data_IF_949630584729
#
_entry.id   IF_949630584729
#
_cell.length_a   1.000
_cell.length_b   1.000
_cell.length_c   1.000
_cell.angle_alpha   90.00
_cell.angle_beta   90.00
_cell.angle_gamma   90.00
#
_symmetry.space_group_name_H-M   'P 1'
#
loop_
_entity.id
_entity.type
_entity.pdbx_description
1 polymer ?
#
# COMPACT_ATOMS: atom_id res chain seq x y z
N UNK A 1 -21.17 31.89 65.06
CA UNK A 1 -20.73 33.24 64.71
C UNK A 1 -19.90 32.88 63.41
N UNK A 2 -21.08 33.52 62.23
CA UNK A 2 -20.68 33.14 60.66
C UNK A 2 -19.68 33.94 60.32
N UNK A 3 -18.44 34.11 59.83
CA UNK A 3 -17.71 35.11 59.35
C UNK A 3 -18.10 35.12 57.83
N UNK A 4 -18.39 36.12 57.38
CA UNK A 4 -18.75 36.65 55.95
C UNK A 4 -17.24 36.96 55.37
N UNK A 5 -17.31 35.96 54.30
CA UNK A 5 -16.36 36.18 53.24
C UNK A 5 -16.36 37.78 52.42
N UNK A 6 -15.69 38.65 52.79
CA UNK A 6 -16.12 39.83 51.84
C UNK A 6 -15.11 39.75 50.45
N UNK A 7 -15.79 39.28 49.62
CA UNK A 7 -15.12 39.72 48.20
C UNK A 7 -14.28 40.43 47.73
N UNK A 8 -13.06 40.08 48.07
CA UNK A 8 -11.94 41.46 48.00
C UNK A 8 -11.72 41.77 46.17
N UNK A 9 -12.82 42.80 45.70
CA UNK A 9 -12.56 42.60 44.11
C UNK A 9 -10.81 43.73 43.96
N UNK A 10 -10.40 42.83 43.34
CA UNK A 10 -8.89 43.06 42.96
C UNK A 10 -9.11 44.35 41.95
N UNK A 11 -9.10 45.27 42.88
CA UNK A 11 -9.51 47.03 41.91
C UNK A 11 -8.04 47.38 40.77
N UNK A 12 -6.94 46.33 41.00
CA UNK A 12 -5.44 46.63 40.43
C UNK A 12 -5.50 46.16 39.13
N UNK A 13 -6.36 44.61 38.90
CA UNK A 13 -6.87 43.88 37.98
C UNK A 13 -7.39 44.72 36.78
N UNK A 14 -8.58 45.27 37.55
CA UNK A 14 -9.63 45.94 36.58
C UNK A 14 -9.21 47.19 36.09
N UNK A 15 -8.26 47.71 36.65
CA UNK A 15 -7.62 49.45 36.45
C UNK A 15 -6.83 48.81 35.06
N UNK A 16 -6.27 47.82 34.98
CA UNK A 16 -5.22 47.10 34.01
C UNK A 16 -5.75 46.56 32.58
N UNK A 17 -7.05 46.47 32.63
CA UNK A 17 -7.59 45.73 32.01
C UNK A 17 -8.03 46.90 31.27
N UNK A 18 -8.75 48.09 32.06
CA UNK A 18 -9.61 49.23 31.40
C UNK A 18 -8.08 49.68 30.51
N UNK A 19 -7.07 50.12 30.90
CA UNK A 19 -5.99 50.42 30.26
C UNK A 19 -5.56 49.93 29.22
N UNK A 20 -5.42 48.52 28.75
CA UNK A 20 -5.23 47.59 27.97
C UNK A 20 -6.34 47.72 27.29
N UNK A 21 -7.42 47.79 27.57
CA UNK A 21 -8.27 47.89 26.36
C UNK A 21 -8.84 48.98 25.97
N UNK A 22 -8.28 50.66 26.70
CA UNK A 22 -8.16 52.03 25.91
C UNK A 22 -7.06 51.83 25.36
N UNK A 23 -6.30 51.14 25.24
CA UNK A 23 -5.27 50.91 23.99
C UNK A 23 -5.72 51.08 22.71
N UNK A 24 -6.42 51.74 22.36
CA UNK A 24 -6.46 51.17 20.78
C UNK A 24 -5.55 50.50 19.62
N UNK A 25 -4.34 51.32 19.90
CA UNK A 25 -3.32 50.71 18.81
C UNK A 25 -3.25 49.29 18.87
N UNK A 26 -2.86 48.99 20.66
CA UNK A 26 -2.74 47.78 20.92
C UNK A 26 -3.77 46.43 20.40
N UNK A 27 -5.10 47.12 20.57
CA UNK A 27 -6.03 45.99 19.88
C UNK A 27 -5.79 45.81 18.43
N UNK A 28 -6.17 46.59 17.69
CA UNK A 28 -5.80 46.72 16.45
C UNK A 28 -4.80 45.72 15.98
N UNK A 29 -3.20 46.23 16.39
CA UNK A 29 -1.97 44.98 15.94
C UNK A 29 -2.56 43.95 16.79
N UNK A 30 -3.01 43.68 17.50
CA UNK A 30 -3.58 42.37 18.27
C UNK A 30 -4.39 41.41 17.10
N UNK A 31 -5.37 42.33 16.75
CA UNK A 31 -5.99 41.85 15.48
C UNK A 31 -5.98 41.34 14.52
N UNK A 32 -4.93 42.22 13.58
CA UNK A 32 -3.83 41.90 12.84
C UNK A 32 -3.32 40.95 12.99
N UNK A 33 -2.73 40.33 13.79
CA UNK A 33 -1.98 39.45 14.22
C UNK A 33 -2.65 37.82 14.34
N UNK A 34 -3.66 38.01 14.68
CA UNK A 34 -5.37 36.56 14.62
C UNK A 34 -5.44 36.56 13.83
N UNK A 35 -6.18 37.88 12.38
CA UNK A 35 -5.88 37.61 11.45
C UNK A 35 -4.79 37.03 10.46
N UNK A 36 -4.02 36.97 10.64
CA UNK A 36 -2.84 36.85 9.82
C UNK A 36 -2.21 35.00 10.30
N UNK A 37 -2.49 34.53 11.62
CA UNK A 37 -2.72 33.40 11.87
C UNK A 37 -3.85 32.67 11.74
N UNK A 38 -5.13 33.15 11.74
CA UNK A 38 -5.67 32.28 10.86
C UNK A 38 -5.80 32.41 9.56
N UNK A 39 -5.22 33.04 8.87
CA UNK A 39 -4.64 32.97 7.21
C UNK A 39 -4.10 31.51 7.22
N UNK A 40 -2.63 31.90 7.78
CA UNK A 40 -1.81 30.71 7.70
C UNK A 40 -2.47 29.38 8.47
N UNK A 41 -3.31 29.56 9.27
CA UNK A 41 -3.59 27.79 9.64
C UNK A 41 -4.84 27.64 8.60
N UNK A 42 -5.65 28.07 7.70
CA UNK A 42 -6.65 27.99 6.89
C UNK A 42 -5.49 27.18 5.44
N UNK A 43 -4.49 28.20 5.30
CA UNK A 43 -3.52 27.72 4.30
C UNK A 43 -3.24 26.40 4.30
N UNK A 44 -2.66 26.35 5.45
CA UNK A 44 -1.93 24.48 5.93
C UNK A 44 -2.67 23.87 5.73
N UNK A 45 -3.69 24.32 6.54
CA UNK A 45 -5.17 23.07 6.63
C UNK A 45 -5.50 22.69 5.18
N UNK A 46 -5.41 23.52 3.91
CA UNK A 46 -5.77 22.84 2.66
C UNK A 46 -4.47 22.47 2.09
N UNK A 47 -2.89 22.19 2.22
CA UNK A 47 -1.53 22.04 1.55
C UNK A 47 -2.18 20.41 2.24
N UNK A 48 -2.01 20.19 3.87
CA UNK A 48 -2.80 19.26 4.28
C UNK A 48 -3.39 17.97 3.33
N UNK A 49 -4.90 18.72 2.86
CA UNK A 49 -6.08 18.25 2.18
C UNK A 49 -5.39 18.18 0.99
N UNK A 50 -4.43 18.47 0.04
CA UNK A 50 -3.63 17.83 -0.89
C UNK A 50 -2.64 16.70 -1.00
N UNK A 51 -2.15 16.91 0.23
CA UNK A 51 -0.89 16.03 0.48
C UNK A 51 -2.11 14.76 1.08
N UNK A 52 -3.36 14.78 1.82
CA UNK A 52 -3.92 13.17 1.68
C UNK A 52 -4.69 12.85 -0.02
N UNK A 53 -5.13 14.01 -0.52
CA UNK A 53 -5.57 13.71 -1.86
C UNK A 53 -4.23 13.19 -3.12
N UNK A 54 -2.91 13.73 -2.58
CA UNK A 54 -1.71 13.13 -3.48
C UNK A 54 -1.49 11.88 -2.80
N UNK A 55 -1.29 11.43 -1.60
CA UNK A 55 -1.18 10.02 -1.15
C UNK A 55 -2.09 8.99 -1.89
N UNK A 56 -3.38 9.39 -1.47
CA UNK A 56 -4.67 8.37 -1.92
C UNK A 56 -3.94 8.35 -3.44
N UNK A 57 -4.15 9.24 -4.63
CA UNK A 57 -4.38 8.73 -5.71
C UNK A 57 -2.37 7.71 -5.88
N UNK A 58 -1.49 8.25 -5.28
CA UNK A 58 -0.41 7.32 -5.20
C UNK A 58 -0.47 6.34 -5.10
N UNK A 59 -1.15 5.69 -4.24
CA UNK A 59 -2.18 4.49 -4.23
C UNK A 59 -2.49 4.00 -4.93
N UNK A 60 -3.22 4.50 -5.18
CA UNK A 60 -4.31 3.62 -6.56
C UNK A 60 -3.48 3.89 -7.88
N UNK A 61 -2.79 5.03 -8.23
CA UNK A 61 -1.38 4.45 -9.12
C UNK A 61 -0.21 3.45 -9.14
N UNK A 62 -0.07 3.38 -7.82
CA UNK A 62 0.45 1.80 -7.47
C UNK A 62 -0.13 -0.01 -7.70
N UNK A 63 -1.88 0.60 -7.56
CA UNK A 63 -2.66 -0.63 -7.39
C UNK A 63 -2.80 -0.86 -8.90
N UNK A 64 -3.17 0.19 -9.52
CA UNK A 64 -3.16 0.14 -11.08
C UNK A 64 -1.95 -0.42 -12.34
N UNK A 65 -1.06 -0.44 -11.32
CA UNK A 65 0.44 -0.85 -12.05
C UNK A 65 0.70 -2.12 -11.75
N UNK A 66 0.39 -2.40 -10.57
CA UNK A 66 0.45 -3.72 -10.48
C UNK A 66 -0.71 -5.18 -10.80
N UNK A 67 -1.71 -4.31 -10.93
CA UNK A 67 -2.86 -5.02 -11.76
C UNK A 67 -2.35 -4.86 -13.47
N UNK A 68 -1.95 -3.97 -14.02
CA UNK A 68 -1.60 -3.62 -15.46
C UNK A 68 -0.18 -4.96 -15.57
N UNK A 69 0.78 -4.85 -14.36
CA UNK A 69 2.09 -5.84 -14.71
C UNK A 69 1.37 -7.51 -14.89
N UNK A 70 0.17 -7.28 -13.78
CA UNK A 70 -0.26 -9.26 -13.79
C UNK A 70 -1.19 -9.52 -15.41
N UNK A 71 -1.71 -8.23 -15.69
CA UNK A 71 -2.69 -8.84 -17.04
C UNK A 71 -1.27 -8.94 -17.86
N UNK A 72 -0.25 -8.11 -17.85
CA UNK A 72 0.14 -8.54 -19.03
C UNK A 72 1.41 -9.72 -18.86
N UNK A 73 1.67 -10.13 -17.70
CA UNK A 73 2.34 -11.39 -17.50
C UNK A 73 1.33 -12.48 -17.91
N UNK A 74 -0.59 -12.53 -17.82
CA UNK A 74 -1.22 -13.62 -17.85
C UNK A 74 -1.17 -13.39 -19.81
N UNK A 75 -1.35 -12.12 -20.72
CA UNK A 75 -1.39 -12.28 -22.03
C UNK A 75 0.15 -13.45 -22.61
N UNK A 76 1.47 -12.49 -21.92
CA UNK A 76 2.71 -13.13 -21.79
C UNK A 76 2.52 -14.72 -21.81
N UNK A 77 1.92 -15.51 -20.58
CA UNK A 77 1.71 -17.10 -20.51
C UNK A 77 1.01 -17.10 -21.75
N UNK A 78 0.01 -16.82 -22.16
CA UNK A 78 -1.13 -17.68 -23.22
C UNK A 78 -0.06 -17.34 -24.64
N UNK A 79 0.10 -16.12 -24.50
CA UNK A 79 0.66 -16.17 -26.04
C UNK A 79 2.40 -16.81 -26.24
N UNK A 80 2.71 -17.38 -25.12
CA UNK A 80 3.77 -18.50 -24.74
C UNK A 80 3.49 -19.59 -25.08
N UNK A 81 2.03 -20.15 -24.34
CA UNK A 81 1.59 -21.98 -25.01
C UNK A 81 0.57 -21.76 -26.32
N UNK A 82 0.41 -20.45 -26.76
CA UNK A 82 0.33 -20.83 -28.23
C UNK A 82 1.19 -21.08 -29.11
N UNK A 83 2.53 -20.01 -28.52
CA UNK A 83 4.08 -20.67 -29.41
C UNK A 83 4.18 -21.81 -29.17
N UNK A 84 4.02 -22.44 -28.18
CA UNK A 84 4.36 -23.89 -27.60
C UNK A 84 3.54 -24.99 -28.65
N UNK A 85 2.47 -24.36 -28.53
CA UNK A 85 1.36 -25.49 -29.43
C UNK A 85 1.77 -25.26 -30.86
N UNK A 86 2.26 -24.27 -31.31
CA UNK A 86 2.32 -24.25 -32.54
C UNK A 86 3.29 -24.57 -33.25
N UNK A 87 4.54 -24.41 -32.43
CA UNK A 87 6.43 -25.10 -32.22
C UNK A 87 5.96 -26.49 -32.18
N UNK A 88 4.91 -27.30 -31.40
CA UNK A 88 5.41 -28.47 -31.48
C UNK A 88 4.11 -29.09 -32.25
N UNK A 89 3.39 -28.28 -32.90
CA UNK A 89 2.90 -28.92 -34.24
C UNK A 89 3.62 -29.22 -35.51
N UNK A 90 3.86 -27.97 -35.76
CA UNK A 90 4.86 -27.89 -37.24
C UNK A 90 6.18 -28.70 -36.94
N UNK A 91 6.85 -28.39 -35.82
CA UNK A 91 8.37 -29.20 -35.89
C UNK A 91 8.35 -30.06 -35.44
N UNK A 92 7.65 -30.97 -34.40
CA UNK A 92 7.71 -32.06 -33.88
C UNK A 92 6.34 -33.42 -34.43
N UNK A 93 5.62 -32.61 -35.75
CA UNK A 93 4.47 -33.18 -35.91
C UNK A 93 3.16 -33.77 -34.16
N UNK A 94 3.40 -32.53 -33.27
CA UNK A 94 2.42 -33.35 -32.49
C UNK A 94 1.11 -32.51 -33.04
N UNK A 95 0.25 -33.80 -32.46
CA UNK A 95 -1.64 -33.47 -32.89
C UNK A 95 -2.22 -33.35 -31.83
N UNK A 96 -3.14 -32.35 -31.07
CA UNK A 96 -3.80 -32.07 -29.82
C UNK A 96 -4.88 -33.44 -30.19
N UNK A 97 -4.88 -33.81 -28.31
CA UNK A 97 -5.61 -35.03 -28.81
C UNK A 97 -7.09 -34.77 -28.95
N UNK A 98 -7.77 -35.32 -29.13
CA UNK A 98 -9.33 -35.05 -29.39
C UNK A 98 -10.07 -35.77 -28.15
N UNK A 99 -11.19 -34.71 -27.54
CA UNK A 99 -11.80 -34.42 -26.07
C UNK A 99 -11.92 -36.55 -25.70
N UNK A 100 -11.82 -37.16 -26.41
CA UNK A 100 -12.50 -38.63 -26.17
C UNK A 100 -11.11 -39.37 -25.35
N UNK A 101 -9.80 -38.57 -25.93
CA UNK A 101 -8.41 -39.32 -25.75
C UNK A 101 -8.28 -38.67 -23.90
N UNK A 102 -8.50 -37.45 -23.86
CA UNK A 102 -8.36 -36.66 -22.53
C UNK A 102 -9.16 -37.23 -21.19
N UNK A 103 -8.01 -37.82 -19.89
CA UNK A 103 -8.71 -38.74 -18.96
C UNK A 103 -8.01 -37.63 -17.86
N UNK A 104 -9.52 -37.02 -17.33
CA UNK A 104 -9.17 -36.47 -16.38
C UNK A 104 -8.75 -37.02 -14.56
N UNK A 105 -8.18 -37.00 -14.49
CA UNK A 105 -7.89 -38.13 -12.86
C UNK A 105 -7.54 -36.95 -11.61
N UNK A 106 -9.40 -37.34 -11.19
CA UNK A 106 -9.31 -36.68 -9.46
C UNK A 106 -8.56 -37.00 -8.44
N UNK A 107 -7.06 -36.41 -8.46
CA UNK A 107 -6.95 -36.70 -7.08
C UNK A 107 -7.42 -36.72 -5.83
N UNK A 108 -7.93 -37.73 -5.56
CA UNK A 108 -8.84 -37.48 -4.14
C UNK A 108 -7.46 -37.74 -3.28
N UNK A 109 -7.67 -37.23 -1.91
CA UNK A 109 -6.32 -37.14 -0.76
C UNK A 109 -5.84 -38.45 -1.35
N UNK A 110 -4.44 -37.95 -2.00
CA UNK A 110 -3.44 -39.70 -1.88
C UNK A 110 -2.58 -39.36 -0.58
N UNK A 111 -2.90 -40.26 0.34
CA UNK A 111 -2.11 -40.53 1.55
C UNK A 111 -0.82 -41.24 0.68
N UNK A 112 0.39 -40.31 1.18
CA UNK A 112 1.74 -40.12 0.62
C UNK A 112 2.44 -41.63 0.71
N UNK A 113 1.84 -42.70 0.04
CA UNK A 113 2.51 -44.13 0.07
C UNK A 113 3.84 -43.73 -0.73
N UNK A 114 5.12 -43.10 -0.39
CA UNK A 114 6.23 -42.91 -0.63
C UNK A 114 6.52 -43.95 -1.57
N UNK A 115 6.78 -43.91 -2.95
CA UNK A 115 7.68 -44.43 -3.34
C UNK A 115 8.13 -42.88 -4.77
N UNK A 116 9.35 -42.78 -3.86
CA UNK A 116 10.46 -41.76 -4.98
C UNK A 116 11.43 -42.65 -5.07
N UNK A 117 11.08 -42.88 -6.56
CA UNK A 117 12.18 -43.77 -7.92
C UNK A 117 12.93 -42.33 -7.94
N UNK A 118 13.71 -42.11 -7.49
CA UNK A 118 14.83 -40.91 -7.51
C UNK A 118 15.70 -41.14 -9.01
N UNK A 119 14.51 -41.42 -10.06
CA UNK A 119 15.49 -41.07 -11.26
C UNK A 119 15.42 -39.43 -11.77
N UNK A 120 15.96 -39.19 -12.00
CA UNK A 120 17.36 -37.85 -12.62
C UNK A 120 17.17 -37.03 -13.58
N UNK A 121 16.03 -35.97 -13.01
CA UNK A 121 15.95 -34.98 -13.78
C UNK A 121 15.97 -33.62 -13.07
N UNK A 122 16.03 -33.57 -11.48
CA UNK A 122 15.55 -32.49 -10.70
C UNK A 122 17.54 -31.91 -10.87
N UNK A 123 17.08 -30.77 -11.65
CA UNK A 123 18.61 -29.67 -11.56
C UNK A 123 19.90 -30.19 -11.91
N UNK A 124 20.68 -29.51 -12.68
CA UNK A 124 22.17 -29.86 -12.87
C UNK A 124 23.21 -29.60 -11.23
N UNK A 125 22.42 -28.36 -10.60
CA UNK A 125 23.39 -27.98 -9.73
C UNK A 125 23.03 -29.13 -8.61
N UNK A 126 21.91 -29.44 -8.49
CA UNK A 126 21.49 -30.27 -7.39
C UNK A 126 22.87 -31.95 -7.49
N UNK A 127 22.28 -32.05 -9.07
CA UNK A 127 23.33 -33.84 -9.80
C UNK A 127 25.02 -33.26 -9.44
N UNK A 128 25.49 -31.56 -9.66
CA UNK A 128 26.77 -31.38 -9.10
C UNK A 128 27.29 -31.48 -7.90
N UNK A 129 26.77 -30.75 -6.94
CA UNK A 129 26.49 -30.82 -5.57
C UNK A 129 26.50 -32.24 -4.89
N UNK A 130 26.29 -33.02 -5.11
CA UNK A 130 25.82 -34.48 -4.59
C UNK A 130 27.27 -35.20 -5.29
N UNK A 131 27.89 -34.96 -6.14
CA UNK A 131 29.17 -35.27 -6.54
C UNK A 131 30.15 -35.09 -5.66
N UNK A 132 30.22 -34.06 -5.66
CA UNK A 132 31.39 -33.32 -4.47
C UNK A 132 31.10 -33.70 -3.17
N UNK A 133 30.18 -34.03 -2.47
CA UNK A 133 29.74 -34.34 -1.12
C UNK A 133 30.05 -35.87 -1.07
N UNK A 134 30.53 -36.91 -1.70
CA UNK A 134 30.74 -38.50 -1.18
C UNK A 134 31.97 -38.48 -1.36
N UNK A 135 32.46 -38.91 0.34
CA UNK A 135 33.59 -39.21 0.70
C UNK A 135 32.65 -39.84 2.26
#
# INVERSE_FOLDING_TARGET
>A
MAKRLTKISNKSYNIYRNRLLNNRPFIFTMAIVIIIFAAVIILYSQVAGLDREILKQKAEIEELNKTKTTLVGDIKAVKSSAQIAEEAMYKLGMVYPSEDQIVYIDSGEEKKVGDINYNVFLSPIVSVLRSFTRD
#
